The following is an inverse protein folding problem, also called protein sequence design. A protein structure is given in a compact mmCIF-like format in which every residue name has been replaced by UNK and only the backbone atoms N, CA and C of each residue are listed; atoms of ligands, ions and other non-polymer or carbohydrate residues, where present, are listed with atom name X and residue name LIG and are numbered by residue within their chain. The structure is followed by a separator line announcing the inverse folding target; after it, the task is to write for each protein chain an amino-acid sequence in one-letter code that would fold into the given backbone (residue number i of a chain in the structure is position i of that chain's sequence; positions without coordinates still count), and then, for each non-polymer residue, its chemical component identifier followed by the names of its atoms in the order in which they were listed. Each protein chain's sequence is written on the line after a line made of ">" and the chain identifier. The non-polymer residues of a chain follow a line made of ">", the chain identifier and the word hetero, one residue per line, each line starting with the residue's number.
data_IF_216669219687
#
_entry.id   IF_216669219687
#
_cell.length_a   1.000
_cell.length_b   1.000
_cell.length_c   1.000
_cell.angle_alpha   90.00
_cell.angle_beta   90.00
_cell.angle_gamma   90.00
#
_symmetry.space_group_name_H-M   'P 1'
#
loop_
_entity.id
_entity.type
_entity.pdbx_description
1 polymer ?
#
# COMPACT_ATOMS: atom_id res chain seq x y z
N UNK A 1 -3.18 5.52 24.51
CA UNK A 1 -4.05 4.22 24.19
C UNK A 1 -3.10 3.89 22.54
N UNK A 2 -2.94 2.81 22.31
CA UNK A 2 -2.64 2.05 21.36
C UNK A 2 -3.17 1.13 20.80
N UNK A 3 -3.97 1.85 19.54
CA UNK A 3 -5.00 0.71 19.12
C UNK A 3 -3.95 -0.39 18.23
N UNK A 4 -4.45 -1.31 18.17
CA UNK A 4 -4.48 -2.96 17.70
C UNK A 4 -4.61 -3.08 16.29
N UNK A 5 -3.68 -3.08 15.74
CA UNK A 5 -3.32 -3.95 14.23
C UNK A 5 -4.31 -2.30 13.08
N UNK A 6 -2.54 -1.53 12.68
CA UNK A 6 -2.64 -1.35 10.98
C UNK A 6 -1.80 -1.79 10.23
N UNK A 7 -2.51 -2.62 9.46
CA UNK A 7 -1.76 -3.48 8.66
C UNK A 7 -1.04 -2.88 7.59
N UNK A 8 0.08 -2.76 7.47
CA UNK A 8 1.17 -1.72 6.66
C UNK A 8 0.46 -0.34 6.40
N UNK A 9 0.33 0.87 7.46
CA UNK A 9 0.44 2.05 7.27
C UNK A 9 0.98 2.54 5.94
N UNK A 10 0.76 2.52 4.89
CA UNK A 10 0.86 3.16 3.54
C UNK A 10 0.22 4.40 3.49
N UNK A 11 -0.40 4.85 4.25
CA UNK A 11 -0.56 6.91 4.06
C UNK A 11 -0.48 7.22 5.69
N UNK A 12 1.13 7.76 5.23
CA UNK A 12 1.62 8.60 6.94
C UNK A 12 0.23 9.61 7.66
N UNK A 13 -0.15 10.06 8.87
CA UNK A 13 -0.84 10.73 9.62
C UNK A 13 -0.94 11.92 9.38
N UNK A 14 0.42 12.52 8.70
CA UNK A 14 0.34 13.80 7.91
C UNK A 14 -0.39 13.69 6.91
N UNK A 15 -0.03 13.01 5.78
CA UNK A 15 -0.74 13.06 4.53
C UNK A 15 -2.65 12.73 5.03
N UNK A 16 -2.38 11.88 5.77
CA UNK A 16 -4.25 12.16 6.20
C UNK A 16 -4.57 13.16 6.35
N UNK A 17 -3.94 13.98 7.55
CA UNK A 17 -4.19 15.38 7.95
C UNK A 17 -4.31 16.63 6.63
N UNK A 18 -3.58 16.21 5.67
CA UNK A 18 -3.44 17.09 4.51
C UNK A 18 -4.86 16.90 3.69
N UNK A 19 -5.08 15.59 3.34
CA UNK A 19 -6.31 15.03 2.64
C UNK A 19 -7.61 15.60 3.47
N UNK A 20 -7.52 15.69 4.75
CA UNK A 20 -8.79 16.08 5.78
C UNK A 20 -8.69 17.79 5.94
N UNK A 21 -7.59 18.46 5.21
CA UNK A 21 -7.95 19.93 5.14
C UNK A 21 -8.43 20.22 3.43
N UNK A 22 -8.30 19.17 2.32
CA UNK A 22 -8.29 19.41 1.32
C UNK A 22 -10.21 19.83 1.25
N UNK A 23 -10.05 20.67 0.19
CA UNK A 23 -11.60 20.94 0.13
C UNK A 23 -11.93 19.81 -1.44
N UNK A 24 -12.10 18.68 -0.61
CA UNK A 24 -12.96 17.66 -1.63
C UNK A 24 -13.96 17.04 -0.58
N UNK A 25 -14.65 16.56 -1.43
CA UNK A 25 -15.91 15.72 -1.25
C UNK A 25 -15.26 14.36 -0.43
N UNK A 26 -16.63 14.39 0.45
CA UNK A 26 -16.09 12.57 0.85
C UNK A 26 -15.50 11.58 0.19
N UNK A 27 -16.31 10.92 -0.61
CA UNK A 27 -15.45 10.14 -2.05
C UNK A 27 -14.30 10.38 -2.48
N UNK A 28 -13.93 11.81 -2.69
CA UNK A 28 -12.73 12.10 -3.19
C UNK A 28 -11.27 12.50 -2.20
N UNK A 29 -11.97 12.38 -0.91
CA UNK A 29 -10.77 12.02 0.16
C UNK A 29 -10.86 10.50 0.40
N UNK A 30 -11.51 10.11 0.50
CA UNK A 30 -11.53 8.44 -0.16
C UNK A 30 -10.53 7.80 -0.44
N UNK A 31 -10.97 8.16 -1.69
CA UNK A 31 -9.96 8.00 -3.03
C UNK A 31 -8.59 8.32 -3.38
N UNK A 32 -8.30 9.68 -2.61
CA UNK A 32 -7.20 10.29 -2.87
C UNK A 32 -6.52 9.44 -1.25
N UNK A 33 -6.52 8.48 -0.45
CA UNK A 33 -5.95 8.08 0.36
C UNK A 33 -5.92 6.82 -0.21
N UNK A 34 -6.75 6.20 -1.19
CA UNK A 34 -6.44 5.25 -1.37
C UNK A 34 -4.99 5.05 -2.31
N UNK A 35 -4.96 6.25 -3.17
CA UNK A 35 -4.04 6.65 -4.74
C UNK A 35 -2.53 6.91 -4.07
N UNK A 36 -2.55 7.87 -2.61
CA UNK A 36 -1.16 7.88 -1.83
C UNK A 36 -0.84 6.90 -1.28
N UNK A 37 -1.53 5.64 -0.90
CA UNK A 37 -1.09 4.39 0.01
C UNK A 37 -1.05 3.48 -1.73
N UNK A 38 -1.39 3.58 -2.66
CA UNK A 38 -1.19 2.50 -3.40
C UNK A 38 0.09 2.83 -4.48
N UNK A 39 0.62 4.22 -4.64
CA UNK A 39 1.76 5.12 -4.94
C UNK A 39 3.10 4.30 -3.90
N UNK A 40 2.82 4.13 -2.46
CA UNK A 40 3.88 3.49 -1.66
C UNK A 40 3.78 2.14 -2.45
N UNK A 41 2.67 1.50 -2.08
CA UNK A 41 3.02 -0.11 -2.55
C UNK A 41 3.65 -0.16 -4.13
N UNK A 42 3.15 0.60 -4.98
CA UNK A 42 3.75 0.60 -6.46
C UNK A 42 5.31 0.76 -6.00
N UNK A 43 5.62 1.75 -5.23
CA UNK A 43 7.32 1.78 -5.21
C UNK A 43 7.77 0.74 -4.74
N UNK A 44 7.47 0.42 -3.46
CA UNK A 44 7.67 -1.18 -3.03
C UNK A 44 7.90 -2.31 -3.98
N UNK A 45 6.65 -2.62 -4.60
CA UNK A 45 6.66 -3.15 -5.76
C UNK A 45 7.94 -3.55 -6.46
N UNK A 46 7.75 -2.26 -7.14
CA UNK A 46 8.80 -1.80 -8.12
C UNK A 46 10.58 -2.13 -7.34
N UNK A 47 10.98 -1.80 -6.48
CA UNK A 47 12.17 -1.65 -5.77
C UNK A 47 12.40 -3.42 -5.43
N UNK A 48 11.40 -4.47 -5.17
CA UNK A 48 11.35 -5.89 -4.37
C UNK A 48 11.81 -6.94 -6.22
N UNK A 49 11.20 -5.89 -7.27
CA UNK A 49 11.21 -6.62 -8.86
C UNK A 49 12.61 -6.02 -9.10
N UNK A 50 13.22 -4.69 -8.93
CA UNK A 50 14.30 -4.56 -9.38
C UNK A 50 13.77 -3.52 -11.03
N UNK A 51 12.95 -3.40 -10.92
CA UNK A 51 12.22 -1.97 -12.29
C UNK A 51 11.75 -0.62 -11.79
N UNK A 52 12.24 0.17 -12.95
CA UNK A 52 11.75 1.55 -12.50
C UNK A 52 9.67 1.29 -12.01
N UNK A 53 9.30 2.31 -11.38
CA UNK A 53 7.79 2.41 -11.49
C UNK A 53 7.43 2.62 -12.49
N UNK A 54 8.12 3.55 -13.06
CA UNK A 54 7.66 3.81 -14.86
C UNK A 54 7.15 2.67 -15.62
N UNK A 55 7.76 1.45 -15.36
CA UNK A 55 8.60 0.46 -16.58
C UNK A 55 7.44 -0.79 -15.79
N UNK A 56 7.03 -0.44 -14.59
CA UNK A 56 5.85 -1.35 -13.81
C UNK A 56 5.13 -1.88 -14.09
N UNK A 57 4.48 -3.16 -15.05
CA UNK A 57 3.09 -3.71 -15.52
C UNK A 57 2.18 -3.66 -14.34
N UNK A 58 1.19 -3.95 -14.94
CA UNK A 58 0.22 -5.07 -14.44
C UNK A 58 0.36 -6.71 -13.72
N UNK A 59 0.48 -6.64 -14.98
CA UNK A 59 1.04 -8.35 -14.54
C UNK A 59 1.91 -8.59 -13.81
N UNK A 60 3.40 -7.77 -13.45
CA UNK A 60 4.39 -7.67 -12.31
C UNK A 60 3.37 -7.58 -10.92
N UNK A 61 2.78 -6.39 -10.72
CA UNK A 61 2.03 -6.01 -9.93
C UNK A 61 0.95 -7.79 -9.68
N UNK A 62 0.33 -8.32 -10.25
CA UNK A 62 -0.75 -9.25 -9.89
C UNK A 62 0.68 -10.44 -9.66
N UNK A 63 1.50 -10.63 -9.96
CA UNK A 63 2.88 -11.49 -10.00
C UNK A 63 3.39 -11.88 -8.41
N UNK A 64 3.48 -10.09 -8.14
CA UNK A 64 4.00 -9.73 -6.46
C UNK A 64 2.89 -10.15 -5.83
N UNK A 65 1.95 -9.29 -5.62
CA UNK A 65 0.52 -9.83 -5.07
C UNK A 65 0.47 -11.02 -4.58
N UNK A 66 0.46 -12.19 -5.13
CA UNK A 66 -0.14 -13.67 -5.56
C UNK A 66 1.96 -13.95 -4.69
N UNK A 67 3.39 -13.96 -5.04
CA UNK A 67 3.87 -14.02 -4.08
C UNK A 67 3.94 -13.52 -2.82
N UNK A 68 3.27 -12.42 -2.43
CA UNK A 68 3.19 -11.69 -1.19
C UNK A 68 2.57 -12.76 -0.66
N UNK A 69 1.33 -12.66 -1.27
CA UNK A 69 0.18 -13.59 -0.56
C UNK A 69 0.72 -14.83 0.17
N UNK A 70 1.34 -15.84 -0.66
CA UNK A 70 1.93 -16.90 -0.70
C UNK A 70 3.29 -17.09 0.47
N UNK A 71 3.74 -16.14 0.63
CA UNK A 71 4.68 -15.64 2.23
C UNK A 71 3.84 -15.32 2.74
N UNK A 72 2.45 -14.77 3.07
CA UNK A 72 1.75 -14.71 4.09
C UNK A 72 1.10 -15.93 4.74
N UNK A 73 0.36 -16.98 3.87
CA UNK A 73 0.10 -18.26 3.49
C UNK A 73 1.11 -19.04 4.60
N UNK A 74 2.49 -19.33 3.94
CA UNK A 74 3.53 -20.22 4.14
C UNK A 74 4.76 -20.13 5.64
N UNK A 75 4.66 -18.52 5.73
CA UNK A 75 5.51 -17.86 6.61
C UNK A 75 4.73 -16.57 8.00
N UNK A 76 3.66 -16.73 7.78
CA UNK A 76 2.86 -16.09 8.66
C UNK A 76 2.86 -14.34 8.11
N UNK A 77 1.48 -13.83 8.89
CA UNK A 77 1.43 -12.53 8.55
C UNK A 77 2.46 -11.33 8.23
N UNK A 78 3.49 -11.74 9.67
CA UNK A 78 4.67 -10.65 9.91
C UNK A 78 5.30 -11.13 8.89
N UNK A 79 5.72 -12.03 8.20
CA UNK A 79 6.42 -12.32 7.05
C UNK A 79 6.66 -11.69 5.51
N UNK A 80 5.13 -11.22 5.69
CA UNK A 80 4.72 -10.59 4.25
C UNK A 80 4.61 -8.90 4.46
N UNK A 81 4.80 -8.31 3.14
CA UNK A 81 4.53 -7.31 3.17
C UNK A 81 2.91 -6.61 3.51
N UNK A 82 1.82 -7.56 3.23
CA UNK A 82 0.71 -7.12 3.28
C UNK A 82 0.48 -7.94 4.34
N UNK A 83 0.09 -7.30 5.50
CA UNK A 83 -0.48 -7.72 6.71
C UNK A 83 -1.82 -7.66 7.43
N UNK A 84 -2.67 -8.43 6.45
CA UNK A 84 -3.93 -8.45 6.17
C UNK A 84 -4.37 -9.68 5.94
#
# INVERSE_FOLDING_TARGET
>A
MNQPGSPAQFLAPEESADVDKALLTAPEKFLTRLTISSLRLLTIIAQDIDVSLEDLTHQQIIDWFEKDGKIRREKGEEAAVLKW
#
